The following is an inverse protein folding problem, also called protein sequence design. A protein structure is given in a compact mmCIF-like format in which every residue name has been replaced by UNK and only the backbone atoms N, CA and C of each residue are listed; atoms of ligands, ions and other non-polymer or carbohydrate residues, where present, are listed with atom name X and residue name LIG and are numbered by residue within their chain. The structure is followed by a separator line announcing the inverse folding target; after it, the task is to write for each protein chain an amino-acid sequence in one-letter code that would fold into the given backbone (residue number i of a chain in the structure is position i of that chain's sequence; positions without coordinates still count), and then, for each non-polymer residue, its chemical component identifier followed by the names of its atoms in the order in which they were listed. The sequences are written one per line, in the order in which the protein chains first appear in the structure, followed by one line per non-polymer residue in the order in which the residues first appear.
data_IF_311832655277
#
_entry.id   IF_311832655277
#
_cell.length_a   1.000
_cell.length_b   1.000
_cell.length_c   1.000
_cell.angle_alpha   90.00
_cell.angle_beta   90.00
_cell.angle_gamma   90.00
#
_symmetry.space_group_name_H-M   'P 1'
#
loop_
_entity.id
_entity.type
_entity.pdbx_description
1 polymer ?
2 non-polymer ?
3 non-polymer ?
4 non-polymer ?
5 non-polymer ?
6 water ?
#
# COMPACT_ATOMS: atom_id res chain seq x y z
N UNK A 1 5.20 2.24 -18.23
CA UNK A 1 4.41 3.46 -18.18
C UNK A 1 3.75 3.66 -16.82
N UNK A 2 2.69 4.46 -16.83
CA UNK A 2 2.02 4.91 -15.60
C UNK A 2 1.59 3.69 -14.77
N UNK A 3 0.97 2.65 -15.36
CA UNK A 3 0.43 1.55 -14.52
C UNK A 3 1.59 0.75 -13.92
N UNK A 4 2.64 0.54 -14.69
CA UNK A 4 3.81 -0.13 -14.11
C UNK A 4 4.36 0.74 -12.97
N UNK A 5 4.40 2.05 -13.12
CA UNK A 5 4.95 2.95 -12.09
C UNK A 5 4.19 2.76 -10.78
N UNK A 6 2.87 2.58 -10.86
CA UNK A 6 2.10 2.39 -9.63
C UNK A 6 2.61 1.11 -8.93
N UNK A 7 2.92 0.05 -9.68
CA UNK A 7 3.41 -1.25 -9.15
C UNK A 7 4.79 -1.06 -8.57
N UNK A 8 5.63 -0.27 -9.23
CA UNK A 8 7.01 0.06 -8.71
C UNK A 8 6.90 0.83 -7.38
N UNK A 9 6.09 1.85 -7.34
CA UNK A 9 5.97 2.63 -6.08
C UNK A 9 5.40 1.74 -4.98
N UNK A 10 4.35 1.00 -5.28
CA UNK A 10 3.70 0.10 -4.27
C UNK A 10 4.69 -0.92 -3.74
N UNK A 11 5.64 -1.39 -4.54
CA UNK A 11 6.61 -2.40 -4.06
C UNK A 11 7.56 -1.84 -3.00
N UNK A 12 7.74 -0.53 -2.87
CA UNK A 12 8.55 0.02 -1.75
C UNK A 12 7.88 1.29 -1.27
N UNK A 13 6.59 1.21 -1.01
CA UNK A 13 5.74 2.42 -0.90
C UNK A 13 6.14 3.30 0.29
N UNK A 14 6.46 2.68 1.44
CA UNK A 14 6.85 3.41 2.68
C UNK A 14 8.05 4.32 2.34
N UNK A 15 9.09 3.77 1.68
CA UNK A 15 10.30 4.55 1.31
C UNK A 15 9.97 5.62 0.27
N UNK A 16 9.28 5.24 -0.80
CA UNK A 16 8.95 6.24 -1.82
C UNK A 16 8.08 7.37 -1.26
N UNK A 17 7.09 7.04 -0.46
CA UNK A 17 6.14 8.02 0.09
C UNK A 17 6.92 9.05 0.95
N UNK A 18 7.77 8.56 1.85
CA UNK A 18 8.51 9.46 2.74
C UNK A 18 9.40 10.36 1.88
N UNK A 19 10.11 9.78 0.92
CA UNK A 19 11.15 10.48 0.11
C UNK A 19 10.48 11.51 -0.79
N UNK A 20 9.31 11.21 -1.37
CA UNK A 20 8.62 12.22 -2.25
C UNK A 20 8.02 13.34 -1.41
N UNK A 21 7.46 12.98 -0.26
CA UNK A 21 6.84 13.97 0.59
C UNK A 21 7.92 14.88 1.17
N UNK A 22 9.09 14.34 1.48
CA UNK A 22 10.20 15.18 1.95
C UNK A 22 10.65 16.06 0.81
N UNK A 23 10.71 15.50 -0.42
CA UNK A 23 11.13 16.34 -1.56
C UNK A 23 10.17 17.53 -1.66
N UNK A 24 8.89 17.27 -1.44
CA UNK A 24 7.84 18.29 -1.54
C UNK A 24 8.12 19.36 -0.47
N UNK A 25 8.24 18.93 0.77
CA UNK A 25 8.37 19.89 1.91
C UNK A 25 9.69 20.66 1.81
N UNK A 26 10.74 20.09 1.24
CA UNK A 26 12.05 20.79 1.11
C UNK A 26 12.01 21.73 -0.11
N UNK A 27 11.29 21.37 -1.18
CA UNK A 27 11.15 22.29 -2.33
C UNK A 27 10.28 23.49 -1.97
N UNK A 28 9.27 23.34 -1.13
CA UNK A 28 8.21 24.36 -0.83
C UNK A 28 8.11 24.48 0.68
N UNK A 29 9.14 25.07 1.35
CA UNK A 29 9.18 25.11 2.81
C UNK A 29 7.97 25.82 3.40
N UNK A 30 7.36 26.79 2.67
CA UNK A 30 6.18 27.51 3.24
C UNK A 30 5.04 26.51 3.39
N UNK A 31 5.08 25.35 2.70
CA UNK A 31 4.03 24.31 2.80
C UNK A 31 4.01 23.68 4.19
N UNK A 32 5.03 23.85 5.03
CA UNK A 32 5.02 23.33 6.43
C UNK A 32 4.09 24.23 7.29
N UNK A 33 3.52 25.29 6.71
CA UNK A 33 2.48 26.14 7.34
C UNK A 33 1.21 25.31 7.57
N UNK A 34 0.95 24.27 6.78
CA UNK A 34 -0.18 23.32 6.97
C UNK A 34 0.19 22.25 7.98
N UNK A 35 1.48 22.13 8.31
CA UNK A 35 2.06 21.07 9.16
C UNK A 35 3.01 21.72 10.17
N UNK A 36 2.48 22.46 11.15
CA UNK A 36 3.31 23.29 12.09
C UNK A 36 4.28 22.41 12.91
N UNK A 37 3.86 21.20 13.28
CA UNK A 37 4.62 20.13 13.99
C UNK A 37 5.91 19.71 13.22
N UNK A 38 6.06 20.12 11.96
CA UNK A 38 7.19 19.66 11.11
C UNK A 38 8.31 20.69 11.05
N UNK A 39 8.06 21.90 11.53
CA UNK A 39 9.03 23.02 11.58
C UNK A 39 10.23 22.59 12.41
N UNK A 40 11.42 23.02 11.95
CA UNK A 40 12.69 22.86 12.66
C UNK A 40 13.11 21.43 12.79
N UNK A 41 12.67 20.54 11.90
CA UNK A 41 13.06 19.10 11.92
C UNK A 41 13.76 18.75 10.61
N UNK A 42 14.88 18.05 10.71
CA UNK A 42 15.61 17.47 9.56
C UNK A 42 14.73 16.33 9.02
N UNK A 43 15.02 15.89 7.80
CA UNK A 43 14.35 14.72 7.23
C UNK A 43 14.34 13.54 8.17
N UNK A 44 15.49 13.18 8.77
CA UNK A 44 15.63 11.91 9.55
C UNK A 44 14.76 12.02 10.81
N UNK A 45 14.71 13.23 11.37
CA UNK A 45 13.77 13.58 12.47
C UNK A 45 12.35 13.27 12.01
N UNK A 46 11.89 13.96 10.94
CA UNK A 46 10.50 13.87 10.43
C UNK A 46 10.17 12.40 10.32
N UNK A 47 11.08 11.59 9.78
CA UNK A 47 10.84 10.16 9.53
C UNK A 47 10.56 9.50 10.89
N UNK A 48 11.02 10.09 11.99
CA UNK A 48 10.81 9.51 13.34
C UNK A 48 9.63 10.14 14.10
N UNK A 49 8.76 10.91 13.44
CA UNK A 49 7.55 11.47 14.08
C UNK A 49 6.34 10.68 13.55
N UNK A 50 5.55 10.11 14.45
CA UNK A 50 4.51 9.12 14.09
C UNK A 50 3.51 9.72 13.11
N UNK A 51 3.06 10.96 13.30
CA UNK A 51 2.02 11.56 12.43
C UNK A 51 2.59 11.86 11.03
N UNK A 52 3.91 12.09 10.91
CA UNK A 52 4.58 12.15 9.59
C UNK A 52 4.56 10.81 8.86
N UNK A 53 5.00 9.76 9.51
CA UNK A 53 5.05 8.41 8.94
C UNK A 53 3.62 8.00 8.56
N UNK A 54 2.80 7.80 9.59
CA UNK A 54 1.54 7.05 9.42
C UNK A 54 0.83 7.68 8.23
N UNK A 55 0.77 9.01 8.29
CA UNK A 55 0.09 9.96 7.38
C UNK A 55 0.65 9.91 5.96
N UNK A 56 1.94 10.28 5.75
CA UNK A 56 2.63 10.13 4.43
C UNK A 56 2.24 8.75 3.85
N UNK A 57 2.23 7.68 4.63
CA UNK A 57 1.90 6.33 4.08
C UNK A 57 0.43 6.38 3.59
N UNK A 58 -0.45 7.05 4.35
CA UNK A 58 -1.92 7.09 4.03
C UNK A 58 -2.13 7.96 2.78
N UNK A 59 -1.35 9.03 2.62
CA UNK A 59 -1.34 9.88 1.42
C UNK A 59 -1.02 8.99 0.21
N UNK A 60 0.04 8.20 0.29
CA UNK A 60 0.53 7.47 -0.91
C UNK A 60 -0.34 6.22 -1.12
N UNK A 61 -0.83 5.59 -0.05
CA UNK A 61 -1.74 4.43 -0.27
C UNK A 61 -2.92 4.97 -1.09
N UNK A 62 -3.52 6.09 -0.69
CA UNK A 62 -4.75 6.56 -1.40
C UNK A 62 -4.36 7.11 -2.77
N UNK A 63 -3.24 7.81 -2.89
CA UNK A 63 -2.85 8.38 -4.20
C UNK A 63 -2.66 7.22 -5.18
N UNK A 64 -2.06 6.12 -4.75
CA UNK A 64 -1.86 5.01 -5.71
C UNK A 64 -3.22 4.40 -6.09
N UNK A 65 -4.20 4.38 -5.19
CA UNK A 65 -5.57 3.88 -5.54
C UNK A 65 -6.17 4.80 -6.62
N UNK A 66 -6.09 6.07 -6.38
CA UNK A 66 -6.66 7.10 -7.30
C UNK A 66 -5.98 6.97 -8.67
N UNK A 67 -4.65 6.85 -8.70
CA UNK A 67 -3.86 6.60 -9.93
C UNK A 67 -4.35 5.32 -10.57
N UNK A 68 -4.57 4.24 -9.82
CA UNK A 68 -4.99 2.93 -10.36
C UNK A 68 -6.41 2.97 -10.94
N UNK A 69 -7.27 3.81 -10.38
CA UNK A 69 -8.64 3.90 -10.89
C UNK A 69 -8.78 4.85 -12.06
N UNK A 70 -7.74 5.61 -12.37
CA UNK A 70 -7.70 6.59 -13.45
C UNK A 70 -7.75 5.88 -14.81
N UNK A 71 -8.27 6.59 -15.78
CA UNK A 71 -8.14 6.19 -17.22
C UNK A 71 -7.23 7.19 -17.91
N UNK A 72 -6.15 6.75 -18.53
CA UNK A 72 -5.22 7.66 -19.26
C UNK A 72 -4.86 8.88 -18.37
N UNK A 73 -4.53 8.64 -17.11
CA UNK A 73 -4.06 9.67 -16.17
C UNK A 73 -5.18 10.64 -15.80
N UNK A 74 -6.47 10.28 -15.97
CA UNK A 74 -7.59 11.17 -15.63
C UNK A 74 -8.31 10.49 -14.47
N UNK A 75 -8.29 11.10 -13.27
CA UNK A 75 -8.86 10.46 -12.09
C UNK A 75 -10.38 10.46 -12.19
N UNK A 76 -10.99 9.53 -11.49
CA UNK A 76 -12.44 9.50 -11.29
C UNK A 76 -12.90 10.76 -10.58
N UNK A 77 -14.01 11.31 -11.07
CA UNK A 77 -14.61 12.46 -10.37
C UNK A 77 -14.96 12.10 -8.91
N UNK A 78 -15.46 10.88 -8.65
CA UNK A 78 -15.71 10.40 -7.26
C UNK A 78 -14.47 10.48 -6.38
N UNK A 79 -13.27 10.20 -6.92
CA UNK A 79 -12.03 10.22 -6.12
C UNK A 79 -11.73 11.67 -5.74
N UNK A 80 -11.97 12.58 -6.66
CA UNK A 80 -11.70 14.00 -6.42
C UNK A 80 -12.72 14.48 -5.37
N UNK A 81 -14.00 14.15 -5.51
CA UNK A 81 -15.08 14.47 -4.53
C UNK A 81 -14.60 14.01 -3.13
N UNK A 82 -14.21 12.75 -3.03
CA UNK A 82 -13.79 12.15 -1.73
C UNK A 82 -12.67 12.97 -1.13
N UNK A 83 -11.67 13.32 -1.94
CA UNK A 83 -10.52 14.08 -1.46
C UNK A 83 -10.98 15.47 -1.01
N UNK A 84 -11.96 16.05 -1.69
CA UNK A 84 -12.30 17.47 -1.36
C UNK A 84 -12.99 17.50 -0.01
N UNK A 85 -13.91 16.57 0.21
CA UNK A 85 -14.81 16.56 1.39
C UNK A 85 -14.12 15.90 2.60
N UNK A 86 -12.81 15.56 2.50
CA UNK A 86 -12.03 15.16 3.71
C UNK A 86 -11.89 16.32 4.70
N UNK A 87 -12.37 16.14 5.93
CA UNK A 87 -12.39 17.24 6.95
C UNK A 87 -10.95 17.73 7.22
N UNK A 88 -9.99 16.82 7.23
CA UNK A 88 -8.54 17.06 7.41
C UNK A 88 -7.96 18.01 6.33
N UNK A 89 -8.60 18.08 5.14
CA UNK A 89 -8.16 18.96 4.03
C UNK A 89 -8.97 20.27 3.90
N UNK A 90 -9.57 20.74 4.98
CA UNK A 90 -10.42 21.96 4.97
C UNK A 90 -9.56 23.20 4.63
N UNK A 91 -8.36 23.25 5.17
CA UNK A 91 -7.42 24.36 4.93
C UNK A 91 -6.98 24.51 3.47
N UNK A 92 -7.06 23.46 2.66
CA UNK A 92 -6.21 23.38 1.43
C UNK A 92 -6.87 23.97 0.19
N UNK A 93 -6.01 24.27 -0.80
CA UNK A 93 -6.40 24.72 -2.15
C UNK A 93 -5.66 23.86 -3.17
N UNK A 94 -6.01 24.02 -4.45
CA UNK A 94 -5.39 23.19 -5.50
C UNK A 94 -3.88 23.44 -5.54
N UNK A 95 -3.40 24.64 -5.20
CA UNK A 95 -1.98 24.98 -5.10
C UNK A 95 -1.19 24.00 -4.25
N UNK A 96 -1.75 23.51 -3.14
CA UNK A 96 -1.05 22.56 -2.25
C UNK A 96 -0.78 21.27 -3.07
N UNK A 97 -1.77 20.81 -3.81
CA UNK A 97 -1.72 19.53 -4.58
C UNK A 97 -0.81 19.71 -5.79
N UNK A 98 -0.89 20.84 -6.50
CA UNK A 98 0.02 21.15 -7.64
C UNK A 98 1.48 21.02 -7.21
N UNK A 99 1.84 21.61 -6.07
CA UNK A 99 3.22 21.61 -5.55
C UNK A 99 3.63 20.17 -5.19
N UNK A 100 2.77 19.38 -4.59
CA UNK A 100 3.12 17.98 -4.30
C UNK A 100 3.51 17.27 -5.61
N UNK A 101 2.70 17.45 -6.65
CA UNK A 101 2.95 16.73 -7.93
C UNK A 101 4.17 17.29 -8.66
N UNK A 102 4.45 18.59 -8.58
CA UNK A 102 5.70 19.13 -9.18
C UNK A 102 6.90 18.43 -8.52
N UNK A 103 6.87 18.26 -7.21
CA UNK A 103 8.00 17.65 -6.48
C UNK A 103 8.08 16.16 -6.84
N UNK A 104 6.92 15.48 -6.93
CA UNK A 104 6.84 14.08 -7.34
C UNK A 104 7.43 13.89 -8.75
N UNK A 105 7.08 14.75 -9.72
CA UNK A 105 7.65 14.57 -11.08
C UNK A 105 9.16 14.82 -11.06
N UNK A 106 9.59 15.89 -10.41
CA UNK A 106 11.05 16.22 -10.30
C UNK A 106 11.80 15.04 -9.66
N UNK A 107 11.27 14.47 -8.57
CA UNK A 107 11.82 13.26 -7.94
C UNK A 107 11.96 12.12 -8.96
N UNK A 108 10.93 11.86 -9.78
CA UNK A 108 10.99 10.76 -10.74
C UNK A 108 12.08 11.05 -11.80
N UNK A 109 12.12 12.29 -12.26
CA UNK A 109 13.07 12.81 -13.27
C UNK A 109 14.51 12.64 -12.79
N UNK A 110 14.78 12.80 -11.49
CA UNK A 110 16.14 12.73 -10.88
C UNK A 110 16.50 11.30 -10.49
N UNK A 111 15.53 10.38 -10.44
CA UNK A 111 15.76 9.00 -9.96
C UNK A 111 16.59 8.22 -10.99
N UNK A 112 17.22 7.13 -10.58
CA UNK A 112 17.88 6.30 -11.61
C UNK A 112 16.94 5.56 -12.58
N UNK A 113 15.61 5.68 -12.42
CA UNK A 113 14.62 4.67 -12.86
C UNK A 113 13.70 5.17 -13.96
N UNK A 114 13.17 4.26 -14.78
CA UNK A 114 12.43 4.56 -16.04
C UNK A 114 10.97 4.90 -15.72
N UNK A 115 10.75 5.74 -14.71
CA UNK A 115 9.36 6.24 -14.43
C UNK A 115 8.89 7.02 -15.64
N UNK A 116 7.59 6.98 -15.87
CA UNK A 116 6.92 7.73 -16.96
C UNK A 116 6.55 9.11 -16.38
N UNK A 117 7.52 10.00 -16.22
CA UNK A 117 7.34 11.24 -15.45
C UNK A 117 6.32 12.14 -16.16
N UNK A 118 6.24 12.05 -17.47
CA UNK A 118 5.25 12.86 -18.21
C UNK A 118 3.83 12.42 -17.89
N UNK A 119 3.59 11.14 -17.67
CA UNK A 119 2.25 10.64 -17.27
C UNK A 119 1.95 11.13 -15.86
N UNK A 120 2.89 11.10 -14.93
CA UNK A 120 2.66 11.67 -13.57
C UNK A 120 2.37 13.18 -13.61
N UNK A 121 3.03 13.90 -14.50
CA UNK A 121 2.79 15.36 -14.64
C UNK A 121 1.33 15.59 -15.09
N UNK A 122 0.85 14.81 -16.07
CA UNK A 122 -0.54 14.93 -16.56
C UNK A 122 -1.53 14.49 -15.47
N UNK A 123 -1.21 13.43 -14.75
CA UNK A 123 -2.02 12.92 -13.62
C UNK A 123 -2.16 14.04 -12.59
N UNK A 124 -1.07 14.73 -12.27
CA UNK A 124 -1.14 15.78 -11.24
C UNK A 124 -2.01 16.94 -11.72
N UNK A 125 -1.82 17.36 -12.97
CA UNK A 125 -2.66 18.44 -13.56
C UNK A 125 -4.15 18.00 -13.60
N UNK A 126 -4.41 16.75 -13.99
CA UNK A 126 -5.78 16.26 -14.19
C UNK A 126 -6.44 16.16 -12.81
N UNK A 127 -5.70 15.68 -11.80
CA UNK A 127 -6.25 15.63 -10.44
C UNK A 127 -6.60 17.04 -9.92
N UNK A 128 -5.74 18.02 -10.13
CA UNK A 128 -5.99 19.40 -9.67
C UNK A 128 -7.25 19.87 -10.39
N UNK A 129 -7.40 19.63 -11.69
CA UNK A 129 -8.61 20.07 -12.41
C UNK A 129 -9.86 19.43 -11.77
N UNK A 130 -9.80 18.14 -11.49
CA UNK A 130 -10.91 17.35 -10.93
C UNK A 130 -11.25 17.87 -9.54
N UNK A 131 -10.22 18.22 -8.74
CA UNK A 131 -10.43 18.75 -7.37
C UNK A 131 -11.19 20.09 -7.48
N UNK A 132 -10.74 21.02 -8.33
CA UNK A 132 -11.48 22.27 -8.61
C UNK A 132 -12.95 22.00 -8.96
N UNK A 133 -13.20 21.08 -9.92
CA UNK A 133 -14.57 20.75 -10.39
C UNK A 133 -15.42 20.17 -9.24
N UNK A 134 -14.77 19.50 -8.27
CA UNK A 134 -15.46 18.88 -7.13
C UNK A 134 -15.67 19.85 -5.97
N UNK A 135 -15.07 21.05 -6.02
CA UNK A 135 -15.34 22.13 -5.06
C UNK A 135 -14.14 22.62 -4.27
N UNK A 136 -12.93 22.20 -4.61
CA UNK A 136 -11.73 22.67 -3.86
C UNK A 136 -11.43 24.09 -4.36
N UNK A 137 -10.97 24.96 -3.47
CA UNK A 137 -10.68 26.37 -3.83
C UNK A 137 -9.29 26.51 -4.45
N UNK B 1 -17.86 -5.75 -1.58
CA UNK B 1 -17.42 -7.09 -2.04
C UNK B 1 -15.91 -7.18 -2.07
N UNK B 2 -15.39 -8.22 -2.72
CA UNK B 2 -13.93 -8.47 -2.85
C UNK B 2 -13.19 -7.27 -3.39
N UNK B 3 -13.59 -6.68 -4.51
CA UNK B 3 -12.85 -5.50 -5.07
C UNK B 3 -12.73 -4.37 -4.05
N UNK B 4 -13.83 -4.01 -3.37
CA UNK B 4 -13.82 -2.93 -2.38
C UNK B 4 -12.90 -3.37 -1.24
N UNK B 5 -12.90 -4.66 -0.88
CA UNK B 5 -12.04 -5.12 0.23
C UNK B 5 -10.55 -4.87 -0.11
N UNK B 6 -10.18 -5.14 -1.34
CA UNK B 6 -8.80 -4.81 -1.81
C UNK B 6 -8.55 -3.33 -1.59
N UNK B 7 -9.50 -2.46 -1.92
CA UNK B 7 -9.32 -0.99 -1.71
C UNK B 7 -9.19 -0.69 -0.21
N UNK B 8 -10.05 -1.26 0.62
CA UNK B 8 -9.97 -1.08 2.11
C UNK B 8 -8.59 -1.50 2.64
N UNK B 9 -8.16 -2.69 2.29
CA UNK B 9 -6.84 -3.21 2.74
C UNK B 9 -5.73 -2.28 2.25
N UNK B 10 -5.74 -1.93 0.97
CA UNK B 10 -4.66 -1.08 0.44
C UNK B 10 -4.69 0.30 1.10
N UNK B 11 -5.85 0.83 1.53
CA UNK B 11 -5.94 2.15 2.19
C UNK B 11 -5.12 2.23 3.46
N UNK B 12 -4.92 1.11 4.13
CA UNK B 12 -4.14 1.09 5.40
C UNK B 12 -3.34 -0.19 5.41
N UNK B 13 -2.55 -0.39 4.34
CA UNK B 13 -2.00 -1.71 4.07
C UNK B 13 -1.02 -2.16 5.16
N UNK B 14 -0.14 -1.28 5.63
CA UNK B 14 0.87 -1.61 6.66
C UNK B 14 0.19 -2.14 7.94
N UNK B 15 -0.89 -1.50 8.34
CA UNK B 15 -1.66 -1.83 9.56
C UNK B 15 -2.36 -3.16 9.38
N UNK B 16 -3.11 -3.32 8.30
CA UNK B 16 -3.83 -4.57 8.06
C UNK B 16 -2.85 -5.73 7.90
N UNK B 17 -1.76 -5.57 7.16
CA UNK B 17 -0.74 -6.60 6.88
C UNK B 17 -0.18 -7.10 8.22
N UNK B 18 0.22 -6.18 9.10
CA UNK B 18 0.76 -6.60 10.42
C UNK B 18 -0.31 -7.35 11.24
N UNK B 19 -1.54 -6.86 11.29
CA UNK B 19 -2.60 -7.40 12.19
C UNK B 19 -3.02 -8.78 11.66
N UNK B 20 -3.11 -8.96 10.33
CA UNK B 20 -3.46 -10.29 9.78
C UNK B 20 -2.31 -11.26 9.93
N UNK B 21 -1.10 -10.81 9.67
CA UNK B 21 0.07 -11.71 9.77
C UNK B 21 0.21 -12.18 11.22
N UNK B 22 0.08 -11.29 12.18
CA UNK B 22 0.12 -11.65 13.63
C UNK B 22 -0.98 -12.64 13.93
N UNK B 23 -2.18 -12.43 13.35
CA UNK B 23 -3.29 -13.39 13.62
C UNK B 23 -2.88 -14.77 13.12
N UNK B 24 -2.27 -14.82 11.94
CA UNK B 24 -1.70 -16.08 11.40
C UNK B 24 -0.67 -16.73 12.35
N UNK B 25 0.31 -15.95 12.78
CA UNK B 25 1.39 -16.50 13.61
C UNK B 25 0.85 -16.98 14.95
N UNK B 26 -0.14 -16.30 15.47
CA UNK B 26 -0.69 -16.61 16.81
C UNK B 26 -1.63 -17.83 16.68
N UNK B 27 -2.35 -17.99 15.59
CA UNK B 27 -3.24 -19.14 15.37
C UNK B 27 -2.43 -20.40 15.10
N UNK B 28 -1.28 -20.26 14.46
CA UNK B 28 -0.46 -21.40 14.00
C UNK B 28 0.96 -21.23 14.46
N UNK B 29 1.22 -21.34 15.77
CA UNK B 29 2.56 -21.04 16.27
C UNK B 29 3.67 -21.86 15.58
N UNK B 30 3.42 -23.08 15.12
CA UNK B 30 4.48 -23.86 14.41
C UNK B 30 4.91 -23.17 13.13
N UNK B 31 4.06 -22.34 12.55
CA UNK B 31 4.43 -21.59 11.32
C UNK B 31 5.57 -20.61 11.62
N UNK B 32 5.70 -20.22 12.89
CA UNK B 32 6.63 -19.13 13.30
C UNK B 32 8.09 -19.58 13.10
N UNK B 33 8.31 -20.85 12.67
CA UNK B 33 9.62 -21.45 12.22
C UNK B 33 10.12 -20.89 10.89
N UNK B 34 9.25 -20.78 9.90
CA UNK B 34 9.59 -20.12 8.60
C UNK B 34 10.15 -18.71 8.88
N UNK B 35 10.05 -18.25 10.14
CA UNK B 35 10.33 -16.86 10.56
C UNK B 35 11.11 -16.91 11.89
N UNK B 36 12.35 -17.40 11.79
CA UNK B 36 13.28 -17.60 12.94
C UNK B 36 13.47 -16.32 13.76
N UNK B 37 13.46 -15.17 13.07
CA UNK B 37 13.73 -13.80 13.59
C UNK B 37 12.62 -13.33 14.58
N UNK B 38 11.45 -13.95 14.48
CA UNK B 38 10.22 -13.49 15.18
C UNK B 38 10.00 -14.32 16.42
N UNK B 39 10.79 -15.37 16.66
CA UNK B 39 10.58 -16.24 17.83
C UNK B 39 10.84 -15.40 19.09
N UNK B 40 10.04 -15.64 20.14
CA UNK B 40 10.24 -15.04 21.46
C UNK B 40 9.90 -13.56 21.54
N UNK B 41 9.04 -13.06 20.64
CA UNK B 41 8.59 -11.66 20.57
C UNK B 41 7.06 -11.57 20.63
N UNK B 42 6.54 -10.64 21.41
CA UNK B 42 5.10 -10.41 21.50
C UNK B 42 4.66 -9.65 20.24
N UNK B 43 3.37 -9.42 20.13
CA UNK B 43 2.83 -8.67 18.95
C UNK B 43 3.42 -7.26 18.93
N UNK B 44 3.49 -6.57 20.07
CA UNK B 44 4.05 -5.19 20.07
C UNK B 44 5.58 -5.25 19.91
N UNK B 45 6.29 -6.29 20.37
CA UNK B 45 7.76 -6.42 20.16
C UNK B 45 8.02 -6.61 18.65
N UNK B 46 7.15 -7.31 17.93
CA UNK B 46 7.28 -7.46 16.45
C UNK B 46 6.93 -6.13 15.77
N UNK B 47 5.84 -5.44 16.15
CA UNK B 47 5.37 -4.21 15.45
C UNK B 47 6.34 -3.04 15.68
N UNK B 48 7.23 -3.14 16.65
CA UNK B 48 8.28 -2.12 16.89
C UNK B 48 9.54 -2.40 16.05
N UNK B 49 9.59 -3.51 15.33
CA UNK B 49 10.72 -3.85 14.44
C UNK B 49 10.38 -3.30 13.06
N UNK B 50 11.08 -2.29 12.55
CA UNK B 50 10.77 -1.74 11.21
C UNK B 50 10.76 -2.90 10.21
N UNK B 51 11.61 -3.92 10.38
CA UNK B 51 11.70 -4.98 9.35
C UNK B 51 10.41 -5.87 9.31
N UNK B 52 9.72 -5.99 10.44
CA UNK B 52 8.48 -6.80 10.50
C UNK B 52 7.46 -6.09 9.62
N UNK B 53 7.28 -4.81 9.87
CA UNK B 53 6.33 -4.00 9.08
C UNK B 53 6.69 -3.95 7.61
N UNK B 54 7.95 -3.61 7.34
CA UNK B 54 8.40 -3.46 5.94
C UNK B 54 8.10 -4.76 5.20
N UNK B 55 8.42 -5.91 5.79
CA UNK B 55 8.25 -7.21 5.10
C UNK B 55 6.74 -7.52 4.93
N UNK B 56 5.98 -7.47 6.01
CA UNK B 56 4.53 -7.81 6.02
C UNK B 56 3.82 -6.92 5.00
N UNK B 57 4.16 -5.65 4.97
CA UNK B 57 3.56 -4.74 4.00
C UNK B 57 3.83 -5.24 2.57
N UNK B 58 5.05 -5.67 2.26
CA UNK B 58 5.44 -6.07 0.88
C UNK B 58 4.77 -7.38 0.48
N UNK B 59 4.57 -8.28 1.44
CA UNK B 59 3.80 -9.54 1.28
C UNK B 59 2.38 -9.18 0.90
N UNK B 60 1.76 -8.27 1.66
CA UNK B 60 0.33 -7.95 1.44
C UNK B 60 0.19 -7.11 0.15
N UNK B 61 1.20 -6.32 -0.21
CA UNK B 61 1.16 -5.63 -1.52
C UNK B 61 1.08 -6.66 -2.65
N UNK B 62 1.93 -7.69 -2.67
CA UNK B 62 1.87 -8.70 -3.72
C UNK B 62 0.53 -9.45 -3.63
N UNK B 63 0.07 -9.79 -2.44
CA UNK B 63 -1.21 -10.48 -2.29
C UNK B 63 -2.33 -9.62 -2.92
N UNK B 64 -2.31 -8.31 -2.69
CA UNK B 64 -3.37 -7.42 -3.25
C UNK B 64 -3.26 -7.35 -4.80
N UNK B 65 -2.04 -7.31 -5.35
CA UNK B 65 -1.81 -7.34 -6.82
C UNK B 65 -2.46 -8.60 -7.40
N UNK B 66 -2.18 -9.76 -6.78
CA UNK B 66 -2.75 -11.06 -7.23
C UNK B 66 -4.26 -11.01 -7.11
N UNK B 67 -4.79 -10.51 -6.00
CA UNK B 67 -6.25 -10.46 -5.79
C UNK B 67 -6.87 -9.54 -6.85
N UNK B 68 -6.25 -8.42 -7.13
CA UNK B 68 -6.79 -7.44 -8.08
C UNK B 68 -6.80 -8.02 -9.49
N UNK B 69 -5.81 -8.80 -9.83
CA UNK B 69 -5.71 -9.37 -11.19
C UNK B 69 -6.61 -10.60 -11.33
N UNK B 70 -7.08 -11.18 -10.21
CA UNK B 70 -7.97 -12.37 -10.22
C UNK B 70 -9.31 -12.06 -10.93
N UNK B 71 -9.91 -13.08 -11.52
CA UNK B 71 -11.28 -12.99 -12.08
C UNK B 71 -12.18 -13.86 -11.21
N UNK B 72 -13.24 -13.31 -10.64
CA UNK B 72 -14.18 -14.06 -9.76
C UNK B 72 -13.40 -14.89 -8.73
N UNK B 73 -12.39 -14.28 -8.14
CA UNK B 73 -11.61 -14.86 -7.02
C UNK B 73 -10.74 -16.04 -7.52
N UNK B 74 -10.46 -16.10 -8.81
CA UNK B 74 -9.53 -17.12 -9.40
C UNK B 74 -8.30 -16.39 -9.83
N UNK B 75 -7.17 -16.67 -9.17
CA UNK B 75 -5.95 -15.98 -9.51
C UNK B 75 -5.43 -16.49 -10.85
N UNK B 76 -4.70 -15.63 -11.52
CA UNK B 76 -3.93 -15.96 -12.74
C UNK B 76 -2.89 -17.04 -12.43
N UNK B 77 -2.82 -18.04 -13.29
CA UNK B 77 -1.79 -19.09 -13.19
C UNK B 77 -0.42 -18.43 -13.15
N UNK B 78 -0.18 -17.35 -13.91
CA UNK B 78 1.15 -16.67 -13.92
C UNK B 78 1.49 -16.15 -12.51
N UNK B 79 0.47 -15.67 -11.79
CA UNK B 79 0.69 -15.12 -10.43
C UNK B 79 1.05 -16.27 -9.49
N UNK B 80 0.29 -17.34 -9.55
CA UNK B 80 0.59 -18.53 -8.74
C UNK B 80 2.04 -18.95 -9.03
N UNK B 81 2.46 -18.94 -10.30
CA UNK B 81 3.83 -19.41 -10.64
C UNK B 81 4.84 -18.43 -10.03
N UNK B 82 4.56 -17.13 -10.05
CA UNK B 82 5.49 -16.17 -9.38
C UNK B 82 5.66 -16.61 -7.92
N UNK B 83 4.58 -16.90 -7.22
CA UNK B 83 4.66 -17.20 -5.79
C UNK B 83 5.43 -18.52 -5.57
N UNK B 84 5.24 -19.50 -6.44
CA UNK B 84 5.95 -20.82 -6.30
C UNK B 84 7.46 -20.64 -6.52
N UNK B 85 7.82 -19.84 -7.52
CA UNK B 85 9.22 -19.70 -8.04
C UNK B 85 10.03 -18.67 -7.23
N UNK B 86 9.38 -17.85 -6.39
CA UNK B 86 10.13 -16.92 -5.50
C UNK B 86 11.07 -17.73 -4.61
N UNK B 87 12.33 -17.30 -4.55
CA UNK B 87 13.42 -17.94 -3.78
C UNK B 87 13.01 -18.07 -2.31
N UNK B 88 12.37 -17.02 -1.79
CA UNK B 88 12.01 -16.94 -0.34
C UNK B 88 10.90 -17.96 -0.05
N UNK B 89 10.28 -18.54 -1.10
CA UNK B 89 9.19 -19.53 -0.87
C UNK B 89 9.69 -20.96 -1.16
N UNK B 90 11.00 -21.15 -1.35
CA UNK B 90 11.60 -22.49 -1.60
C UNK B 90 11.18 -23.49 -0.51
N UNK B 91 11.15 -23.10 0.76
CA UNK B 91 10.65 -24.04 1.79
C UNK B 91 9.28 -24.70 1.51
N UNK B 92 8.34 -23.98 0.89
CA UNK B 92 6.90 -24.01 1.28
C UNK B 92 6.04 -25.11 0.63
N UNK B 93 4.95 -25.43 1.31
CA UNK B 93 3.87 -26.23 0.70
C UNK B 93 2.56 -25.46 0.75
N UNK B 94 1.54 -25.98 0.08
CA UNK B 94 0.26 -25.27 -0.06
C UNK B 94 -0.32 -25.12 1.37
N UNK B 95 -0.02 -26.04 2.28
CA UNK B 95 -0.53 -25.93 3.67
C UNK B 95 -0.18 -24.59 4.30
N UNK B 96 1.02 -24.08 4.04
CA UNK B 96 1.50 -22.79 4.61
C UNK B 96 0.50 -21.68 4.20
N UNK B 97 0.15 -21.64 2.90
CA UNK B 97 -0.74 -20.60 2.31
C UNK B 97 -2.18 -20.84 2.77
N UNK B 98 -2.60 -22.10 2.87
CA UNK B 98 -3.94 -22.45 3.39
C UNK B 98 -4.14 -21.81 4.78
N UNK B 99 -3.18 -22.04 5.67
CA UNK B 99 -3.25 -21.51 7.05
C UNK B 99 -3.28 -19.97 7.06
N UNK B 100 -2.45 -19.31 6.29
CA UNK B 100 -2.53 -17.83 6.20
C UNK B 100 -3.95 -17.37 5.80
N UNK B 101 -4.58 -18.03 4.82
CA UNK B 101 -5.91 -17.59 4.37
C UNK B 101 -6.95 -17.96 5.42
N UNK B 102 -6.84 -19.08 6.15
CA UNK B 102 -7.81 -19.33 7.23
C UNK B 102 -7.84 -18.15 8.25
N UNK B 103 -6.54 -17.82 8.60
CA UNK B 103 -6.29 -16.76 9.61
C UNK B 103 -6.90 -15.47 9.06
N UNK B 104 -6.70 -15.19 7.77
CA UNK B 104 -7.14 -13.92 7.15
C UNK B 104 -8.69 -13.86 7.16
N UNK B 105 -9.33 -15.01 6.87
CA UNK B 105 -10.80 -15.08 6.83
C UNK B 105 -11.34 -14.90 8.25
N UNK B 106 -10.72 -15.52 9.26
CA UNK B 106 -11.17 -15.43 10.68
C UNK B 106 -10.97 -13.99 11.15
N UNK B 107 -9.90 -13.36 10.71
CA UNK B 107 -9.68 -11.94 11.02
C UNK B 107 -10.81 -11.10 10.46
N UNK B 108 -11.17 -11.34 9.21
CA UNK B 108 -12.22 -10.53 8.56
C UNK B 108 -13.57 -10.74 9.30
N UNK B 109 -13.92 -11.98 9.60
CA UNK B 109 -15.19 -12.29 10.29
C UNK B 109 -15.25 -11.56 11.63
N UNK B 110 -14.15 -11.51 12.36
CA UNK B 110 -14.09 -10.97 13.75
C UNK B 110 -14.07 -9.44 13.73
N UNK B 111 -13.75 -8.86 12.59
CA UNK B 111 -13.49 -7.41 12.50
C UNK B 111 -14.83 -6.68 12.59
N UNK B 112 -14.81 -5.42 12.94
CA UNK B 112 -16.18 -4.81 12.87
C UNK B 112 -16.83 -4.81 11.46
N UNK B 113 -16.09 -5.17 10.42
CA UNK B 113 -16.26 -4.48 9.11
C UNK B 113 -16.94 -5.43 8.12
N UNK B 114 -17.49 -4.87 7.06
CA UNK B 114 -18.27 -5.58 6.03
C UNK B 114 -17.35 -6.18 4.94
N UNK B 115 -16.28 -6.84 5.34
CA UNK B 115 -15.42 -7.60 4.40
C UNK B 115 -16.25 -8.75 3.84
N UNK B 116 -16.03 -9.05 2.56
CA UNK B 116 -16.69 -10.20 1.90
C UNK B 116 -15.88 -11.47 2.27
N UNK B 117 -16.05 -11.99 3.48
CA UNK B 117 -15.14 -13.05 3.98
C UNK B 117 -15.32 -14.32 3.12
N UNK B 118 -16.52 -14.54 2.61
CA UNK B 118 -16.81 -15.69 1.68
C UNK B 118 -15.88 -15.63 0.47
N UNK B 119 -15.79 -14.46 -0.11
CA UNK B 119 -14.97 -14.22 -1.31
C UNK B 119 -13.50 -14.48 -0.98
N UNK B 120 -13.01 -13.99 0.17
CA UNK B 120 -11.62 -14.27 0.59
C UNK B 120 -11.37 -15.77 0.83
N UNK B 121 -12.33 -16.51 1.37
CA UNK B 121 -12.18 -17.97 1.60
C UNK B 121 -12.02 -18.61 0.22
N UNK B 122 -12.91 -18.24 -0.72
CA UNK B 122 -12.90 -18.78 -2.10
C UNK B 122 -11.54 -18.49 -2.76
N UNK B 123 -11.07 -17.25 -2.65
CA UNK B 123 -9.81 -16.81 -3.25
C UNK B 123 -8.62 -17.60 -2.66
N UNK B 124 -8.59 -17.82 -1.35
CA UNK B 124 -7.51 -18.62 -0.75
C UNK B 124 -7.55 -20.03 -1.26
N UNK B 125 -8.74 -20.62 -1.31
CA UNK B 125 -8.89 -22.03 -1.81
C UNK B 125 -8.36 -22.08 -3.23
N UNK B 126 -8.81 -21.14 -4.03
CA UNK B 126 -8.41 -21.10 -5.44
C UNK B 126 -6.92 -20.81 -5.58
N UNK B 127 -6.32 -19.99 -4.71
CA UNK B 127 -4.88 -19.68 -4.81
C UNK B 127 -4.08 -20.94 -4.43
N UNK B 128 -4.54 -21.65 -3.39
CA UNK B 128 -3.92 -22.95 -2.97
C UNK B 128 -3.99 -23.95 -4.15
N UNK B 129 -5.13 -24.01 -4.84
CA UNK B 129 -5.27 -24.91 -6.02
C UNK B 129 -4.26 -24.46 -7.11
N UNK B 130 -4.24 -23.16 -7.39
CA UNK B 130 -3.35 -22.61 -8.44
C UNK B 130 -1.90 -22.78 -8.07
N UNK B 131 -1.53 -22.68 -6.78
CA UNK B 131 -0.12 -22.94 -6.36
C UNK B 131 0.21 -24.44 -6.62
N UNK B 132 -0.70 -25.36 -6.30
CA UNK B 132 -0.53 -26.80 -6.63
C UNK B 132 -0.30 -26.96 -8.14
N UNK B 133 -1.18 -26.37 -8.96
CA UNK B 133 -1.13 -26.45 -10.45
C UNK B 133 0.18 -25.84 -10.96
N UNK B 134 0.73 -24.85 -10.26
CA UNK B 134 1.99 -24.20 -10.69
C UNK B 134 3.21 -24.90 -10.07
N UNK B 135 3.05 -26.03 -9.35
CA UNK B 135 4.21 -26.86 -8.94
C UNK B 135 4.54 -26.91 -7.47
N UNK B 136 3.78 -26.24 -6.59
CA UNK B 136 4.04 -26.31 -5.13
C UNK B 136 3.56 -27.65 -4.58
N UNK B 137 4.33 -28.27 -3.69
CA UNK B 137 3.97 -29.55 -3.01
C UNK B 137 2.92 -29.27 -1.94
#
# INVERSE_FOLDING_TARGET
GFKQDIATLRGDLRTYAQDIFLAFLNKYPDEKRNFKNYVGKSDQELKSMAKFGDHTEKVFNLMMEVADRATDCVPLASDASTLVQMKQHSGLTTGNFEKLFVALVEYMRASGQSFDSQSWDRFGKNLVSALSSAGMK
GFKQDIATLRGDLRTYAQDIFLAFLNKYPDEKRNFKNYVGKSDQELKSMAKFGDHTEKVFNLMMEVADRATDCVPLASDASTLVQMKQHSGLTTGNFEKLFVALVEYMRASGQSFDSQSWDRFGKNLVSALSSAGMK
#
